data_IF_824156902253
#
_entry.id   IF_824156902253
#
_cell.length_a   1.000
_cell.length_b   1.000
_cell.length_c   1.000
_cell.angle_alpha   90.00
_cell.angle_beta   90.00
_cell.angle_gamma   90.00
#
_symmetry.space_group_name_H-M   'P 1'
#
loop_
_entity.id
_entity.type
_entity.pdbx_description
1 polymer ?
#
# COMPACT_ATOMS: atom_id res chain seq x y z
N UNK A 1 -0.74 5.03 -4.06
CA UNK A 1 -1.05 6.41 -3.92
C UNK A 1 -0.44 7.43 -3.98
N UNK A 2 -0.20 8.35 -4.93
CA UNK A 2 0.31 9.42 -5.16
C UNK A 2 -0.31 11.02 -3.98
N UNK A 3 1.20 11.16 -3.69
CA UNK A 3 0.57 12.36 -2.20
C UNK A 3 2.16 13.14 -2.46
N UNK A 4 1.87 14.56 -2.87
CA UNK A 4 2.34 15.74 -3.42
C UNK A 4 3.60 15.50 -4.18
N UNK A 5 3.13 14.14 -5.02
CA UNK A 5 4.04 14.24 -6.31
C UNK A 5 4.59 12.85 -5.89
N UNK A 6 4.90 12.73 -5.25
CA UNK A 6 5.83 11.72 -4.31
C UNK A 6 5.30 10.20 -4.32
N UNK A 7 5.36 9.07 -4.46
CA UNK A 7 5.22 7.63 -4.02
C UNK A 7 4.85 7.11 -3.15
N UNK A 8 3.63 7.08 -2.63
CA UNK A 8 3.47 6.87 -1.05
C UNK A 8 2.24 5.36 -1.27
N UNK A 9 3.00 3.93 -1.62
CA UNK A 9 2.72 2.54 -1.50
C UNK A 9 1.83 2.27 -0.30
N UNK A 10 0.79 2.06 -0.33
CA UNK A 10 -0.29 1.30 0.46
C UNK A 10 -0.42 -0.10 0.37
N UNK A 11 0.68 -0.69 1.18
CA UNK A 11 0.35 -2.51 1.31
C UNK A 11 -0.69 -2.91 1.79
N UNK A 12 -2.09 -3.92 1.61
CA UNK A 12 -2.63 -4.33 1.80
C UNK A 12 -2.44 -5.51 2.51
N UNK A 13 -2.46 -6.07 3.94
CA UNK A 13 -1.44 -7.05 4.22
C UNK A 13 -2.82 -7.57 5.33
N UNK A 14 -2.62 -9.28 5.88
CA UNK A 14 -3.79 -9.50 6.98
C UNK A 14 -2.64 -10.13 7.74
N UNK A 15 -2.70 -10.43 8.93
CA UNK A 15 -1.96 -10.99 10.38
C UNK A 15 -2.24 -13.00 9.49
N UNK A 16 -1.28 -13.44 10.03
CA UNK A 16 -0.74 -14.70 10.07
C UNK A 16 -2.02 -15.80 11.27
N UNK A 17 -1.98 -14.77 12.20
CA UNK A 17 -3.15 -15.70 13.24
C UNK A 17 -4.39 -15.07 12.97
N UNK A 18 -5.02 -14.22 11.82
CA UNK A 18 -6.51 -14.07 11.63
C UNK A 18 -7.39 -15.12 10.67
N UNK A 19 -8.69 -15.48 11.28
CA UNK A 19 -8.96 -16.79 11.06
C UNK A 19 -9.26 -17.13 9.40
N UNK A 20 -9.67 -15.70 9.53
CA UNK A 20 -9.84 -15.85 7.51
C UNK A 20 -8.46 -15.92 6.70
N UNK A 21 -7.35 -15.80 7.32
CA UNK A 21 -6.16 -15.74 6.56
C UNK A 21 -6.09 -16.89 5.36
N UNK A 22 -5.85 -17.96 5.99
CA UNK A 22 -5.85 -19.22 5.15
C UNK A 22 -6.59 -19.10 3.96
N UNK A 23 -7.87 -18.54 3.70
CA UNK A 23 -8.66 -18.40 2.73
C UNK A 23 -8.08 -17.19 1.99
N UNK A 24 -7.55 -15.79 2.39
CA UNK A 24 -6.88 -14.81 1.51
C UNK A 24 -5.93 -15.11 0.79
N UNK A 25 -5.95 -15.41 -0.15
CA UNK A 25 -5.04 -16.46 -1.06
C UNK A 25 -4.51 -14.92 -1.86
N UNK A 26 -5.04 -14.00 -2.25
CA UNK A 26 -4.54 -12.77 -3.08
C UNK A 26 -5.02 -11.69 -3.17
N UNK A 27 -5.67 -10.09 -3.61
CA UNK A 27 -6.28 -9.11 -3.47
C UNK A 27 -7.50 -9.36 -3.88
N UNK A 28 -7.56 -10.46 -4.85
CA UNK A 28 -8.95 -10.50 -5.82
C UNK A 28 -9.88 -11.26 -4.89
N UNK A 29 -9.11 -11.75 -2.89
CA UNK A 29 -10.33 -12.97 -2.23
C UNK A 29 -10.53 -11.74 -1.35
N UNK A 30 -10.05 -10.37 -1.26
CA UNK A 30 -10.92 -9.43 -0.20
C UNK A 30 -11.47 -8.98 -0.11
N UNK A 31 -12.60 -8.61 -1.49
CA UNK A 31 -14.12 -8.47 -1.72
C UNK A 31 -14.65 -9.36 -1.49
N UNK A 32 -14.53 -11.03 -1.58
CA UNK A 32 -15.06 -12.09 -1.09
C UNK A 32 -15.72 -12.52 0.38
N UNK A 33 -14.54 -11.85 1.16
CA UNK A 33 -14.00 -12.46 2.66
C UNK A 33 -14.44 -10.96 3.54
N UNK A 34 -14.40 -10.03 2.96
CA UNK A 34 -14.48 -8.77 3.47
C UNK A 34 -14.71 -7.83 2.76
N UNK A 35 -16.28 -7.34 1.71
CA UNK A 35 -17.41 -6.83 0.96
C UNK A 35 -16.91 -5.74 1.21
N UNK A 36 -16.40 -4.83 0.55
CA UNK A 36 -16.68 -3.03 0.47
C UNK A 36 -14.89 -2.84 0.96
N UNK A 37 -14.05 -3.29 1.96
CA UNK A 37 -13.15 -3.20 2.59
C UNK A 37 -12.10 -2.43 1.63
N UNK A 38 -11.75 -2.84 0.69
CA UNK A 38 -10.68 -1.78 -0.45
C UNK A 38 -11.77 -0.86 -0.68
N UNK A 39 -12.40 -0.83 -0.88
CA UNK A 39 -13.56 0.35 -1.69
C UNK A 39 -13.19 1.49 -0.44
N UNK A 40 -13.75 0.97 0.72
CA UNK A 40 -13.58 2.19 1.91
C UNK A 40 -11.80 2.32 2.57
N UNK A 41 -10.68 1.32 1.90
CA UNK A 41 -9.79 2.07 2.54
C UNK A 41 -9.26 2.75 1.12
N UNK A 42 -9.22 2.75 -0.14
CA UNK A 42 -9.00 3.20 -1.31
C UNK A 42 -9.82 5.00 -0.84
N UNK A 43 -10.85 5.10 -0.77
CA UNK A 43 -11.76 6.15 -0.14
C UNK A 43 -11.22 6.76 0.91
N UNK A 44 -10.93 6.47 1.81
CA UNK A 44 -9.96 6.80 3.17
C UNK A 44 -8.89 8.12 3.05
N UNK A 45 -8.24 7.20 2.15
CA UNK A 45 -7.00 7.31 1.41
C UNK A 45 -6.71 8.47 0.52
N UNK A 46 -8.46 8.76 -0.44
CA UNK A 46 -8.49 9.81 -1.05
C UNK A 46 -9.08 11.08 -0.27
N UNK A 47 -10.03 11.08 1.02
CA UNK A 47 -10.67 12.42 1.21
C UNK A 47 -9.64 12.36 2.60
N UNK A 48 -8.77 11.46 3.08
CA UNK A 48 -8.52 12.27 4.62
C UNK A 48 -7.70 13.24 4.70
N UNK A 49 -7.35 14.13 3.59
CA UNK A 49 -6.48 15.44 3.73
C UNK A 49 -7.57 16.73 3.75
N UNK A 50 -8.77 16.40 3.38
CA UNK A 50 -10.03 17.42 2.85
C UNK A 50 -10.02 17.90 3.91
N UNK A 51 -10.56 17.60 5.10
CA UNK A 51 -10.94 18.47 6.50
C UNK A 51 -9.89 19.25 6.93
N UNK A 52 -8.86 18.70 6.51
CA UNK A 52 -7.35 19.90 6.73
C UNK A 52 -6.96 20.75 5.69
N UNK A 53 -7.91 21.33 4.75
CA UNK A 53 -7.80 21.94 3.79
C UNK A 53 -6.96 21.19 2.59
N UNK A 54 -6.51 20.30 2.89
CA UNK A 54 -5.93 19.39 1.60
C UNK A 54 -6.78 18.98 0.82
N UNK A 55 -5.78 18.88 -0.35
CA UNK A 55 -6.52 18.22 -1.97
C UNK A 55 -6.63 16.36 -1.87
N UNK A 56 -7.83 15.73 -2.53
CA UNK A 56 -7.82 14.73 -2.44
C UNK A 56 -6.38 13.90 -3.52
N UNK A 57 -6.36 12.79 -2.89
CA UNK A 57 -5.36 11.97 -3.35
C UNK A 57 -5.43 11.21 -4.35
N UNK A 58 -4.71 11.36 -4.93
CA UNK A 58 -4.33 10.85 -6.71
C UNK A 58 -3.62 9.26 -6.38
N UNK A 59 -4.40 8.56 -7.40
CA UNK A 59 -3.69 6.67 -7.42
C UNK A 59 -3.02 6.64 -8.80
N UNK A 60 -1.45 6.16 -8.90
CA UNK A 60 -1.65 5.14 -10.34
C UNK A 60 -2.51 4.16 -10.39
N UNK A 61 -2.59 3.77 -11.92
CA UNK A 61 -3.25 2.74 -11.97
C UNK A 61 -4.90 2.77 -12.31
N UNK A 62 -5.67 4.01 -11.79
CA UNK A 62 -6.65 4.29 -11.87
C UNK A 62 -7.52 4.01 -10.34
N UNK A 63 -6.05 3.86 -9.65
CA UNK A 63 -6.73 3.22 -8.27
C UNK A 63 -6.83 1.67 -8.08
N UNK A 64 -6.56 0.80 -9.08
CA UNK A 64 -6.45 -0.61 -9.11
C UNK A 64 -5.45 -0.87 -8.10
N UNK A 65 -6.43 -1.92 -6.99
CA UNK A 65 -5.16 -2.46 -6.40
C UNK A 65 -4.28 -3.60 -6.98
N UNK A 66 -3.10 -3.57 -7.00
CA UNK A 66 -2.27 -4.73 -7.33
C UNK A 66 -2.32 -5.78 -6.63
N UNK A 67 -1.95 -7.06 -7.63
CA UNK A 67 -1.67 -8.31 -6.78
C UNK A 67 -0.87 -8.41 -5.69
N UNK A 68 -0.53 -9.30 -5.20
CA UNK A 68 0.43 -9.80 -4.18
C UNK A 68 1.83 -9.87 -4.66
N UNK A 69 1.83 -10.14 -6.01
CA UNK A 69 3.31 -10.83 -6.77
C UNK A 69 3.83 -9.43 -6.64
N UNK A 70 3.05 -8.34 -7.13
CA UNK A 70 3.28 -6.51 -7.80
C UNK A 70 3.51 -6.55 -6.01
N UNK A 71 2.89 -6.39 -5.43
CA UNK A 71 3.08 -6.29 -4.11
C UNK A 71 4.53 -6.40 -3.33
N UNK A 72 4.76 -7.49 -3.29
CA UNK A 72 6.15 -8.14 -3.13
C UNK A 72 6.81 -7.55 -4.03
N UNK A 73 6.88 -7.43 -5.17
CA UNK A 73 8.11 -6.90 -6.13
C UNK A 73 8.65 -5.71 -5.82
N UNK A 74 7.12 -4.54 -5.33
CA UNK A 74 7.54 -3.09 -4.79
C UNK A 74 8.01 -3.69 -3.29
N UNK A 75 8.17 -4.35 -2.58
CA UNK A 75 8.67 -4.58 -1.05
C UNK A 75 10.11 -4.71 -1.28
N UNK A 76 10.52 -5.56 -2.39
CA UNK A 76 11.69 -6.24 -2.45
C UNK A 76 12.72 -4.95 -2.95
N UNK A 77 12.11 -4.40 -3.90
CA UNK A 77 12.76 -2.96 -4.70
C UNK A 77 12.98 -2.03 -3.59
N UNK A 78 12.03 -1.36 -2.33
CA UNK A 78 12.18 -0.80 -1.40
C UNK A 78 12.96 -1.54 -0.65
N UNK A 79 13.13 -2.72 -0.21
CA UNK A 79 14.18 -3.34 0.84
C UNK A 79 15.57 -3.15 0.16
N UNK A 80 15.76 -3.46 -1.28
CA UNK A 80 17.17 -2.91 -2.00
C UNK A 80 18.02 -1.74 -1.64
N UNK A 81 16.45 -0.60 -1.93
CA UNK A 81 16.89 0.37 -1.95
C UNK A 81 17.35 1.23 -0.18
N UNK A 82 16.55 0.31 0.88
CA UNK A 82 17.61 0.52 2.14
C UNK A 82 18.41 -0.14 2.14
N UNK A 83 18.88 -1.49 1.54
CA UNK A 83 20.37 -1.92 1.90
C UNK A 83 21.18 -0.96 1.66
N UNK A 84 21.12 -0.06 0.36
CA UNK A 84 21.80 0.79 -0.59
C UNK A 84 22.26 2.22 0.22
N UNK A 85 21.03 2.56 0.68
CA UNK A 85 20.54 3.53 1.77
C UNK A 85 22.21 3.07 3.16
N UNK A 86 21.59 2.03 3.35
CA UNK A 86 22.43 1.72 5.09
C UNK A 86 24.24 0.79 4.49
N UNK A 87 24.08 -0.05 3.33
CA UNK A 87 25.58 0.22 2.97
C UNK A 87 25.98 0.73 2.03
N UNK A 88 25.82 1.60 1.28
CA UNK A 88 26.95 2.03 0.68
C UNK A 88 27.19 3.68 0.74
N UNK A 89 25.60 4.16 1.45
CA UNK A 89 25.45 5.93 1.61
C UNK A 89 25.64 5.97 3.46
N UNK A 90 26.32 5.36 4.11
CA UNK A 90 26.37 5.03 5.31
C UNK A 90 25.69 6.38 6.37
N UNK A 91 24.65 6.45 6.04
CA UNK A 91 23.23 7.59 6.51
C UNK A 91 22.75 6.83 7.88
N UNK A 92 23.12 7.07 8.76
CA UNK A 92 22.62 6.84 10.16
C UNK A 92 21.09 7.60 10.61
N UNK A 93 20.71 8.73 9.68
CA UNK A 93 19.70 9.59 9.53
C UNK A 93 19.50 10.31 8.74
N UNK A 94 18.22 10.25 8.78
CA UNK A 94 17.17 10.99 7.56
C UNK A 94 17.09 12.45 7.41
#
# INVERSE_FOLDING_TARGET
MIDEGKMDWKVVCISHNDPICRFMKDIHDVPKFLPGCLDAIREWFRVYKICQGGEASHFAFDGEFKDKEYAMKVIDEAHNMWHNLRKVNKRGEL
#
